data_IF_048032698184
#
_entry.id   IF_048032698184
#
_cell.length_a   1.000
_cell.length_b   1.000
_cell.length_c   1.000
_cell.angle_alpha   90.00
_cell.angle_beta   90.00
_cell.angle_gamma   90.00
#
_symmetry.space_group_name_H-M   'P 1'
#
loop_
_entity.id
_entity.type
_entity.pdbx_description
1 polymer ?
#
# COMPACT_ATOMS: atom_id res chain seq x y z
N UNK A 1 64.83 24.41 20.70
CA UNK A 1 63.58 24.36 21.60
C UNK A 1 62.70 23.09 20.31
N UNK A 2 61.62 22.48 21.24
CA UNK A 2 61.06 21.57 19.99
C UNK A 2 59.35 21.79 20.69
N UNK A 3 58.44 21.98 19.73
CA UNK A 3 57.53 21.43 20.57
C UNK A 3 56.57 20.56 20.45
N UNK A 4 55.70 20.12 21.75
CA UNK A 4 55.16 18.95 21.89
C UNK A 4 53.86 19.13 21.32
N UNK A 5 53.37 18.40 19.74
CA UNK A 5 52.18 18.11 19.54
C UNK A 5 51.85 17.20 20.26
N UNK A 6 50.30 17.68 20.65
CA UNK A 6 49.48 16.88 21.30
C UNK A 6 47.88 16.57 20.26
N UNK A 7 47.83 15.10 20.26
CA UNK A 7 47.15 14.72 19.00
C UNK A 7 45.68 14.77 19.13
N UNK A 8 45.08 14.94 17.97
CA UNK A 8 43.58 15.72 17.93
C UNK A 8 42.38 14.87 18.26
N UNK A 9 42.65 13.73 19.05
CA UNK A 9 41.84 12.93 19.43
C UNK A 9 40.67 13.11 19.91
N UNK A 10 40.94 14.00 21.17
CA UNK A 10 40.06 15.23 21.65
C UNK A 10 38.93 15.96 21.21
N UNK A 11 39.46 16.39 20.59
CA UNK A 11 38.61 17.46 19.19
C UNK A 11 37.87 16.90 18.56
N UNK A 12 38.08 15.93 18.02
CA UNK A 12 37.07 15.15 17.57
C UNK A 12 35.47 15.02 17.70
N UNK A 13 36.29 14.24 19.25
CA UNK A 13 35.05 13.94 20.16
C UNK A 13 33.85 15.26 20.42
N UNK A 14 34.68 16.26 20.70
CA UNK A 14 33.95 17.81 21.26
C UNK A 14 33.50 17.76 20.26
N UNK A 15 33.69 18.08 18.68
CA UNK A 15 33.09 18.40 17.46
C UNK A 15 31.72 17.72 17.15
N UNK A 16 31.79 16.31 17.22
CA UNK A 16 30.87 14.95 16.87
C UNK A 16 30.22 15.75 18.37
N UNK A 17 30.46 15.62 19.46
CA UNK A 17 29.10 15.89 20.66
C UNK A 17 28.33 16.91 20.28
N UNK A 18 28.94 18.41 19.93
CA UNK A 18 28.36 19.52 19.40
C UNK A 18 27.30 19.41 17.84
N UNK A 19 28.25 18.92 17.03
CA UNK A 19 26.92 18.35 16.08
C UNK A 19 25.66 17.43 16.58
N UNK A 20 25.96 16.61 17.21
CA UNK A 20 24.80 15.86 17.53
C UNK A 20 23.86 16.72 18.33
N UNK A 21 24.24 17.34 19.54
CA UNK A 21 22.96 18.25 20.16
C UNK A 21 22.59 19.28 19.12
N UNK A 22 23.41 19.53 18.10
CA UNK A 22 22.70 20.04 17.30
C UNK A 22 21.20 19.99 16.68
N UNK A 23 21.76 18.48 16.23
CA UNK A 23 20.91 17.82 15.24
C UNK A 23 19.38 17.81 16.00
N UNK A 24 20.02 17.17 17.57
CA UNK A 24 18.45 16.65 18.44
C UNK A 24 17.61 17.68 18.70
N UNK A 25 18.29 19.45 19.15
CA UNK A 25 17.76 20.28 18.66
C UNK A 25 16.34 20.73 17.48
N UNK A 26 17.06 20.89 16.37
CA UNK A 26 16.39 20.99 15.13
C UNK A 26 15.89 19.61 14.85
N UNK A 27 15.51 18.04 15.28
CA UNK A 27 14.62 17.33 14.56
C UNK A 27 13.52 17.65 15.98
N UNK A 28 13.22 17.91 17.40
CA UNK A 28 12.87 18.31 18.34
C UNK A 28 12.03 19.68 17.70
N UNK A 29 12.61 20.56 17.07
CA UNK A 29 11.73 21.86 16.52
C UNK A 29 11.24 21.48 15.78
N UNK A 30 10.96 20.28 14.43
CA UNK A 30 10.40 20.35 13.76
C UNK A 30 9.21 19.47 14.06
N UNK A 31 9.74 18.07 14.95
CA UNK A 31 8.48 17.41 15.57
C UNK A 31 7.44 18.36 16.22
N UNK A 32 7.69 19.64 17.04
CA UNK A 32 6.85 20.59 18.24
C UNK A 32 6.65 20.99 16.65
N UNK A 33 6.94 21.47 16.04
CA UNK A 33 6.19 22.52 14.29
C UNK A 33 4.94 21.26 13.28
N UNK A 34 5.24 19.84 14.25
CA UNK A 34 4.12 19.22 12.91
C UNK A 34 2.80 18.87 13.72
N UNK A 35 3.29 19.03 15.19
CA UNK A 35 2.67 17.94 16.37
C UNK A 35 1.66 19.27 17.16
N UNK A 36 1.67 20.70 16.83
CA UNK A 36 1.02 21.69 16.96
C UNK A 36 -0.09 21.44 16.05
N UNK A 37 -1.27 21.39 16.41
CA UNK A 37 -2.59 21.28 15.77
C UNK A 37 -2.70 23.15 15.19
N UNK A 38 -3.25 22.85 14.01
CA UNK A 38 -3.49 24.33 13.40
C UNK A 38 -4.56 24.88 13.66
N UNK A 39 -4.44 25.87 14.74
CA UNK A 39 -5.52 27.44 14.82
C UNK A 39 -4.85 28.18 14.47
N UNK A 40 -5.36 28.90 13.65
CA UNK A 40 -5.35 30.80 12.85
C UNK A 40 -4.21 30.03 12.04
N UNK A 41 -4.60 30.59 10.70
CA UNK A 41 -5.52 31.81 10.08
C UNK A 41 -6.46 31.08 9.69
N UNK A 42 -7.78 31.44 9.19
CA UNK A 42 -8.71 31.52 8.01
C UNK A 42 -8.87 32.46 7.71
N UNK A 43 -8.76 33.81 7.50
CA UNK A 43 -8.77 34.96 7.26
C UNK A 43 -9.91 34.60 6.11
N UNK A 44 -11.23 34.95 6.37
CA UNK A 44 -12.93 35.65 5.39
C UNK A 44 -12.87 35.29 4.08
N UNK A 45 -13.45 34.94 3.62
CA UNK A 45 -14.56 35.33 2.70
C UNK A 45 -15.79 34.87 2.75
N UNK A 46 -16.49 35.96 2.80
CA UNK A 46 -18.19 35.93 3.42
C UNK A 46 -19.31 36.59 2.28
N UNK A 47 -20.14 35.88 1.21
CA UNK A 47 -20.35 36.36 0.53
C UNK A 47 -21.47 35.21 0.15
N UNK A 48 -22.41 35.30 0.58
CA UNK A 48 -24.03 35.39 0.57
C UNK A 48 -24.67 35.22 -0.74
N UNK A 49 -25.58 34.42 -0.88
CA UNK A 49 -26.79 34.90 -1.62
C UNK A 49 -27.97 33.58 -1.49
N UNK A 50 -29.18 34.18 -1.25
CA UNK A 50 -29.90 33.64 -1.06
C UNK A 50 -31.48 33.14 -1.32
N UNK A 51 -32.24 32.14 -0.73
CA UNK A 51 -33.63 31.41 -0.81
C UNK A 51 -34.61 31.56 -2.10
N UNK A 52 -34.71 30.13 -2.20
CA UNK A 52 -36.04 29.71 -2.51
C UNK A 52 -36.49 28.15 -1.81
N UNK A 53 -37.32 27.15 -1.38
CA UNK A 53 -39.02 27.48 -1.45
C UNK A 53 -39.23 27.51 -3.24
N UNK A 54 -40.27 25.96 -3.27
CA UNK A 54 -41.66 25.66 -2.05
C UNK A 54 -42.22 24.88 -2.58
N UNK A 55 -42.49 23.75 -2.07
CA UNK A 55 -44.08 23.07 -1.97
C UNK A 55 -43.57 21.85 -3.03
N UNK A 56 -44.70 20.82 -3.15
CA UNK A 56 -45.64 19.86 -2.41
C UNK A 56 -45.98 18.40 -2.64
N UNK A 57 -46.18 17.60 -1.93
CA UNK A 57 -46.87 16.76 -0.84
C UNK A 57 -48.31 16.09 -1.31
N UNK A 58 -48.31 14.55 -0.57
CA UNK A 58 -49.42 14.23 -1.04
C UNK A 58 -49.23 12.57 -2.31
N UNK A 59 -49.63 11.10 -1.90
CA UNK A 59 -49.99 10.01 -1.14
C UNK A 59 -51.09 8.80 -0.84
N UNK A 60 -50.68 8.11 -0.54
CA UNK A 60 -51.23 6.94 -0.30
C UNK A 60 -51.91 5.67 -0.89
N UNK A 61 -52.02 4.42 -1.06
CA UNK A 61 -52.59 3.24 -1.35
C UNK A 61 -51.37 2.00 -1.50
N UNK A 62 -51.78 0.67 -1.17
CA UNK A 62 -52.20 -0.10 0.07
C UNK A 62 -52.45 -1.77 -0.48
N UNK A 63 -52.85 -2.37 0.52
CA UNK A 63 -52.84 -4.08 0.20
C UNK A 63 -51.34 -4.70 0.23
N UNK A 64 -50.95 -6.03 1.20
CA UNK A 64 -52.06 -6.69 2.19
C UNK A 64 -52.28 -7.76 1.60
N UNK A 65 -52.38 -9.23 1.29
CA UNK A 65 -52.12 -9.94 2.37
C UNK A 65 -51.53 -11.84 1.34
N UNK A 66 -51.84 -12.94 2.24
CA UNK A 66 -51.45 -13.30 3.41
C UNK A 66 -50.44 -14.86 3.18
N UNK A 67 -49.24 -14.74 3.82
CA UNK A 67 -49.25 -16.08 4.50
C UNK A 67 -49.57 -17.11 5.02
N UNK A 68 -48.81 -18.59 5.08
CA UNK A 68 -49.71 -19.88 5.35
C UNK A 68 -48.73 -20.89 5.40
N UNK A 69 -48.06 -20.62 6.74
CA UNK A 69 -47.37 -22.23 7.45
C UNK A 69 -47.80 -23.21 7.17
N UNK A 70 -46.93 -24.24 7.29
CA UNK A 70 -46.37 -25.92 8.10
C UNK A 70 -45.08 -26.29 7.68
N UNK A 71 -44.02 -26.77 8.21
CA UNK A 71 -43.23 -27.91 8.68
C UNK A 71 -43.95 -29.73 8.22
N UNK A 72 -42.54 -30.56 8.51
CA UNK A 72 -41.47 -30.67 7.93
C UNK A 72 -41.31 -32.37 7.12
N UNK A 73 -40.21 -32.29 6.62
CA UNK A 73 -39.78 -34.05 6.53
C UNK A 73 -38.31 -33.71 6.68
N UNK A 74 -38.00 -34.96 7.15
CA UNK A 74 -36.51 -35.34 7.64
C UNK A 74 -36.05 -36.51 6.87
N UNK A 75 -35.27 -36.42 5.59
CA UNK A 75 -34.47 -37.64 5.47
C UNK A 75 -32.60 -36.76 5.15
N UNK A 76 -32.03 -38.02 5.76
CA UNK A 76 -30.23 -37.99 5.17
C UNK A 76 -30.11 -38.59 3.61
N UNK A 77 -29.57 -37.42 2.70
CA UNK A 77 -29.76 -37.32 1.50
C UNK A 77 -28.01 -37.00 1.00
N UNK A 78 -27.19 -37.84 1.52
CA UNK A 78 -25.47 -37.49 0.92
C UNK A 78 -25.39 -36.94 -0.79
N UNK A 79 -26.03 -35.72 -1.23
CA UNK A 79 -25.13 -35.19 -2.60
C UNK A 79 -23.93 -34.89 -2.56
N UNK A 80 -23.27 -35.30 -3.08
CA UNK A 80 -21.74 -34.70 -3.48
C UNK A 80 -21.64 -33.37 -4.45
N UNK A 81 -23.12 -32.53 -4.38
CA UNK A 81 -23.35 -31.17 -5.58
C UNK A 81 -23.39 -30.15 -4.52
N UNK A 82 -22.86 -29.62 -3.41
CA UNK A 82 -22.87 -28.80 -2.79
C UNK A 82 -21.25 -27.92 -2.93
N UNK A 83 -21.59 -26.64 -2.96
CA UNK A 83 -19.89 -25.47 -2.88
C UNK A 83 -19.83 -25.61 -1.44
N UNK A 84 -18.48 -25.83 -1.77
CA UNK A 84 -17.48 -26.03 0.15
C UNK A 84 -18.35 -24.20 0.36
N UNK A 85 -19.11 -24.67 1.34
CA UNK A 85 -19.47 -23.35 2.11
C UNK A 85 -18.36 -21.86 2.61
N UNK A 86 -18.73 -21.32 3.03
CA UNK A 86 -17.51 -19.84 3.31
C UNK A 86 -16.83 -20.13 4.06
N UNK A 87 -15.34 -21.17 4.16
CA UNK A 87 -14.52 -20.64 5.77
C UNK A 87 -14.69 -19.35 6.10
N UNK A 88 -14.39 -19.79 7.74
CA UNK A 88 -14.47 -18.72 8.28
C UNK A 88 -13.61 -17.27 8.10
N UNK A 89 -14.71 -16.52 7.54
CA UNK A 89 -13.99 -15.70 6.53
C UNK A 89 -14.31 -14.31 7.54
N UNK A 90 -13.04 -14.36 8.47
CA UNK A 90 -12.84 -13.32 9.14
C UNK A 90 -12.68 -11.78 8.58
N UNK A 91 -13.94 -10.89 8.33
CA UNK A 91 -13.43 -9.56 8.13
C UNK A 91 -13.01 -10.22 6.35
N UNK A 92 -13.98 -10.11 5.39
CA UNK A 92 -14.19 -10.61 3.99
C UNK A 92 -12.93 -9.00 3.13
N UNK A 93 -11.95 -9.53 3.59
CA UNK A 93 -11.26 -7.95 2.62
C UNK A 93 -11.84 -7.80 1.36
N UNK A 94 -12.29 -6.62 0.75
CA UNK A 94 -12.48 -6.43 -1.26
C UNK A 94 -12.20 -6.60 -1.56
N UNK A 95 -11.80 -7.78 -2.49
CA UNK A 95 -11.18 -8.18 -3.62
C UNK A 95 -10.66 -6.85 -4.74
N UNK A 96 -9.12 -6.61 -5.03
CA UNK A 96 -8.70 -6.23 -5.95
C UNK A 96 -7.56 -6.48 -7.02
N UNK A 97 -7.46 -5.93 -8.01
CA UNK A 97 -6.39 -6.52 -9.10
C UNK A 97 -5.36 -5.83 -8.88
N UNK A 98 -4.08 -5.75 -8.21
CA UNK A 98 -2.94 -5.06 -8.09
C UNK A 98 -2.18 -5.42 -9.77
N UNK A 99 -1.69 -4.74 -10.04
CA UNK A 99 -0.66 -4.51 -11.53
C UNK A 99 0.76 -4.72 -11.20
N UNK A 100 1.76 -4.71 -12.04
CA UNK A 100 3.17 -4.59 -12.55
C UNK A 100 3.00 -3.46 -13.14
N UNK A 101 3.36 -2.19 -13.28
CA UNK A 101 3.49 -1.05 -13.99
C UNK A 101 4.50 -0.62 -15.02
N UNK A 102 5.63 -1.42 -14.51
CA UNK A 102 7.05 -1.33 -15.04
C UNK A 102 7.81 -1.73 -14.35
N UNK A 103 9.18 -2.37 -15.09
CA UNK A 103 10.44 -2.90 -14.59
C UNK A 103 11.68 -2.56 -15.49
N UNK A 104 12.88 -2.57 -14.75
CA UNK A 104 13.87 -2.24 -15.27
C UNK A 104 15.11 -2.34 -14.68
N UNK A 105 16.47 -1.83 -15.06
CA UNK A 105 17.55 -1.33 -14.00
C UNK A 105 17.39 -0.14 -13.46
N UNK A 106 18.15 -0.40 -11.85
CA UNK A 106 18.54 0.70 -11.35
C UNK A 106 19.68 0.95 -11.98
N UNK A 107 19.86 2.85 -11.97
CA UNK A 107 20.94 3.33 -12.49
C UNK A 107 22.23 3.11 -12.17
N UNK A 108 22.93 1.75 -11.22
CA UNK A 108 23.93 1.44 -11.02
C UNK A 108 24.22 0.05 -11.49
N UNK A 109 23.02 -0.17 -12.08
CA UNK A 109 22.31 -1.72 -13.25
C UNK A 109 22.93 -2.83 -12.05
N UNK A 110 23.07 -2.79 -11.06
CA UNK A 110 22.83 -3.68 -9.72
C UNK A 110 21.85 -4.67 -8.89
N UNK A 111 20.49 -3.64 -9.42
CA UNK A 111 19.20 -4.01 -8.72
C UNK A 111 17.93 -4.43 -10.15
N UNK A 112 17.55 -4.97 -10.22
CA UNK A 112 16.00 -5.38 -10.97
C UNK A 112 15.31 -3.96 -10.08
N UNK A 113 14.54 -2.64 -10.48
CA UNK A 113 13.90 -2.04 -9.72
C UNK A 113 12.47 -2.44 -10.63
N UNK A 114 11.39 -2.60 -9.53
CA UNK A 114 9.74 -3.07 -10.16
C UNK A 114 8.68 -1.92 -9.47
N UNK A 115 8.00 -1.45 -10.39
CA UNK A 115 6.96 -0.38 -10.02
C UNK A 115 5.58 -1.30 -10.26
N UNK A 116 4.51 -1.00 -9.37
CA UNK A 116 3.27 -1.02 -9.09
C UNK A 116 2.41 -0.47 -8.74
N UNK A 117 1.17 -1.14 -8.67
CA UNK A 117 0.26 -0.31 -7.34
C UNK A 117 -1.04 -1.21 -7.87
N UNK A 118 -2.18 -0.56 -7.59
CA UNK A 118 -4.08 -0.75 -8.04
C UNK A 118 -4.78 0.14 -8.22
N UNK A 119 -5.37 0.20 -9.04
CA UNK A 119 -6.20 1.03 -9.68
C UNK A 119 -7.43 1.60 -9.26
N UNK A 120 -8.12 2.15 -9.21
CA UNK A 120 -9.46 2.74 -8.84
C UNK A 120 -9.54 2.85 -7.48
N UNK A 121 -8.34 2.60 -6.75
CA UNK A 121 -8.92 2.75 -4.96
C UNK A 121 -7.35 4.00 -4.57
N UNK A 122 -7.52 4.47 -3.66
CA UNK A 122 -7.02 5.59 -3.30
C UNK A 122 -6.69 5.14 -1.42
N UNK A 123 -5.98 4.74 -1.02
CA UNK A 123 -5.50 4.14 0.16
C UNK A 123 -4.09 4.52 0.81
N UNK A 124 -3.73 5.64 1.85
CA UNK A 124 -2.59 5.98 2.28
C UNK A 124 -2.04 4.62 3.54
N UNK A 125 -1.61 3.89 3.09
CA UNK A 125 -1.61 2.93 3.85
C UNK A 125 -1.65 1.43 2.82
N UNK A 126 -1.30 -0.17 4.26
CA UNK A 126 -1.39 -1.08 3.23
C UNK A 126 0.07 -1.41 3.08
N UNK A 127 0.21 -2.59 2.33
CA UNK A 127 1.93 -3.21 1.65
C UNK A 127 1.95 -3.85 0.68
N UNK A 128 2.21 -3.72 -0.54
CA UNK A 128 2.72 -4.33 -1.57
C UNK A 128 3.74 -5.48 -1.59
N UNK A 129 3.94 -6.72 -2.06
CA UNK A 129 4.90 -7.54 -2.06
C UNK A 129 4.76 -8.27 -3.33
N UNK A 130 5.85 -7.73 -4.31
CA UNK A 130 6.56 -8.09 -5.46
C UNK A 130 7.17 -9.62 -5.52
N UNK A 131 7.12 -10.40 -6.19
CA UNK A 131 7.60 -11.52 -6.39
C UNK A 131 8.09 -11.79 -7.81
N UNK A 132 9.52 -11.97 -7.62
CA UNK A 132 9.68 -12.94 -8.71
C UNK A 132 10.22 -14.20 -9.57
N UNK A 133 9.47 -14.80 -10.26
CA UNK A 133 9.58 -16.57 -10.13
C UNK A 133 10.62 -17.06 -10.93
N UNK A 134 11.19 -18.06 -11.22
CA UNK A 134 11.85 -19.08 -12.47
C UNK A 134 11.51 -20.46 -12.24
N UNK A 135 11.98 -21.17 -13.21
CA UNK A 135 11.63 -22.85 -12.83
C UNK A 135 12.51 -23.37 -12.11
N UNK A 136 12.88 -22.23 -11.03
CA UNK A 136 13.65 -23.50 -9.78
C UNK A 136 13.87 -22.36 -8.73
N UNK A 137 12.72 -21.29 -8.53
CA UNK A 137 12.40 -20.70 -7.21
C UNK A 137 11.88 -19.53 -7.21
N UNK A 138 12.22 -18.73 -6.03
CA UNK A 138 11.34 -17.33 -6.58
C UNK A 138 12.38 -16.35 -5.72
N UNK A 139 11.88 -14.57 -5.67
CA UNK A 139 12.28 -13.91 -4.75
C UNK A 139 11.57 -12.91 -4.47
N UNK A 140 11.24 -12.99 -3.21
CA UNK A 140 9.86 -11.66 -2.54
C UNK A 140 10.72 -10.51 -2.44
N UNK A 141 9.81 -9.34 -2.44
CA UNK A 141 10.46 -8.15 -1.51
C UNK A 141 8.95 -7.14 -1.36
N UNK A 142 8.80 -6.96 -0.16
CA UNK A 142 7.57 -6.47 0.82
C UNK A 142 7.72 -4.91 0.50
N UNK A 143 6.91 -3.88 0.02
CA UNK A 143 7.20 -2.26 0.43
C UNK A 143 5.83 -1.67 0.84
N UNK A 144 5.92 -0.84 1.38
CA UNK A 144 4.76 0.16 2.03
C UNK A 144 3.98 0.60 0.59
N UNK A 145 2.78 0.81 0.43
CA UNK A 145 1.58 1.22 -0.16
C UNK A 145 1.52 2.64 0.54
N UNK A 146 1.09 3.57 -1.22
CA UNK A 146 0.14 4.76 -0.54
C UNK A 146 -0.07 5.90 -1.43
N UNK A 147 -1.23 6.61 -1.36
CA UNK A 147 -1.95 7.25 -1.73
C UNK A 147 -1.40 8.07 -2.91
N UNK A 148 -1.96 7.77 -4.59
CA UNK A 148 -1.77 8.47 -5.62
C UNK A 148 -2.97 9.21 -6.15
N UNK A 149 -2.69 10.44 -7.04
CA UNK A 149 -3.89 11.11 -6.95
C UNK A 149 -5.41 9.91 -7.41
N UNK A 150 -5.49 8.57 -8.07
CA UNK A 150 -6.30 8.23 -8.27
C UNK A 150 -6.04 6.72 -7.90
N UNK A 151 -5.21 6.29 -7.69
CA UNK A 151 -4.87 4.74 -7.19
C UNK A 151 -4.10 4.63 -6.18
N UNK A 152 -3.08 3.35 -5.49
CA UNK A 152 -2.94 3.27 -4.56
C UNK A 152 -1.81 2.73 -5.12
N UNK A 153 -0.23 3.08 -4.67
CA UNK A 153 1.47 3.33 -5.80
C UNK A 153 1.73 2.27 -4.57
N UNK A 154 2.28 1.42 -5.17
CA UNK A 154 3.18 0.52 -4.39
C UNK A 154 4.59 1.04 -4.37
N UNK A 155 5.44 1.40 -3.62
CA UNK A 155 6.87 1.81 -3.44
C UNK A 155 7.49 0.77 -4.34
N UNK A 156 8.49 1.42 -5.22
CA UNK A 156 8.93 0.85 -5.97
C UNK A 156 10.54 -0.43 -5.18
N UNK A 157 10.04 -1.74 -5.42
CA UNK A 157 10.30 -2.76 -5.15
C UNK A 157 12.22 -2.48 -6.01
N UNK A 158 13.24 -3.32 -5.29
CA UNK A 158 14.52 -3.28 -5.44
C UNK A 158 15.17 -4.54 -4.89
N UNK A 159 15.25 -5.34 -6.44
CA UNK A 159 16.04 -6.64 -6.30
C UNK A 159 17.62 -7.12 -6.56
N UNK A 160 18.67 -7.17 -5.68
CA UNK A 160 19.68 -7.32 -6.40
C UNK A 160 20.10 -8.14 -7.52
N UNK A 161 20.59 -7.82 -8.32
CA UNK A 161 20.92 -9.08 -9.54
C UNK A 161 21.74 -10.09 -8.94
N UNK A 162 22.23 -10.25 -8.33
CA UNK A 162 22.91 -11.54 -7.66
C UNK A 162 22.49 -12.54 -7.11
N UNK A 163 20.99 -11.99 -7.04
CA UNK A 163 19.88 -13.30 -6.48
C UNK A 163 18.83 -13.61 -7.10
N UNK A 164 19.27 -13.12 -8.79
CA UNK A 164 18.26 -13.13 -10.05
C UNK A 164 19.71 -14.49 -11.13
N UNK A 165 18.83 -15.63 -11.47
CA UNK A 165 19.24 -16.64 -11.86
C UNK A 165 19.88 -15.54 -13.19
N UNK A 166 20.56 -16.31 -14.25
CA UNK A 166 21.10 -16.07 -15.46
C UNK A 166 20.37 -17.26 -16.21
N UNK A 167 20.26 -16.98 -18.16
CA UNK A 167 19.78 -18.05 -18.82
C UNK A 167 18.66 -18.24 -18.86
N UNK A 168 17.62 -18.00 -17.87
CA UNK A 168 16.27 -18.71 -17.72
C UNK A 168 15.36 -17.34 -17.23
N UNK A 169 13.68 -17.45 -17.98
CA UNK A 169 13.25 -16.87 -17.96
C UNK A 169 12.35 -17.13 -16.88
N UNK A 170 12.18 -15.38 -16.26
CA UNK A 170 11.18 -14.70 -15.43
C UNK A 170 9.71 -14.34 -15.44
N UNK A 171 9.32 -14.50 -14.46
CA UNK A 171 8.07 -13.69 -14.67
C UNK A 171 7.88 -12.87 -13.20
N UNK A 172 7.32 -11.39 -13.09
CA UNK A 172 6.53 -10.87 -12.11
C UNK A 172 5.34 -10.70 -11.43
N UNK A 173 4.92 -10.93 -10.10
CA UNK A 173 3.70 -10.75 -9.85
C UNK A 173 3.87 -9.99 -8.81
N UNK A 174 2.18 -9.02 -8.44
CA UNK A 174 2.63 -8.17 -7.18
C UNK A 174 1.18 -8.57 -6.58
N UNK A 175 1.20 -8.64 -5.15
CA UNK A 175 0.28 -8.70 -4.33
C UNK A 175 -0.06 -7.58 -3.41
N UNK A 176 -1.43 -7.31 -2.91
CA UNK A 176 -1.22 -6.06 -2.35
C UNK A 176 -2.28 -6.71 -1.00
N UNK A 177 -2.04 -5.83 0.06
CA UNK A 177 -2.96 -6.15 1.03
C UNK A 177 -3.06 -4.91 2.53
N UNK A 178 -4.09 -4.20 2.61
CA UNK A 178 -4.43 -3.49 3.38
C UNK A 178 -5.51 -3.80 4.87
N UNK A 179 -5.98 -3.06 5.49
CA UNK A 179 -6.79 -3.20 6.60
C UNK A 179 -8.46 -3.22 5.70
N UNK A 180 -8.48 -3.04 4.44
CA UNK A 180 -10.26 -3.04 4.03
C UNK A 180 -9.83 -3.89 2.49
N UNK A 181 -8.89 -4.16 1.54
CA UNK A 181 -8.62 -4.40 -0.05
C UNK A 181 -7.02 -5.86 0.53
N UNK A 182 -7.54 -6.54 -0.42
CA UNK A 182 -6.26 -7.48 -0.64
C UNK A 182 -6.77 -7.67 -2.47
N UNK A 183 -5.73 -8.54 -2.36
CA UNK A 183 -5.52 -9.49 -4.06
C UNK A 183 -4.15 -9.58 -4.50
N UNK A 184 -3.99 -10.37 -5.69
CA UNK A 184 -2.77 -10.87 -6.54
C UNK A 184 -2.89 -10.60 -8.09
N UNK A 185 -1.90 -10.02 -8.60
CA UNK A 185 -1.98 -9.68 -10.27
C UNK A 185 -1.95 -10.89 -10.88
N UNK A 186 -3.18 -11.23 -11.87
CA UNK A 186 -2.95 -12.38 -12.52
C UNK A 186 -2.17 -13.00 -13.36
N UNK A 187 -1.07 -11.80 -14.23
CA UNK A 187 -0.23 -12.32 -14.98
C UNK A 187 0.55 -10.80 -14.55
N UNK A 188 1.73 -11.19 -14.48
CA UNK A 188 2.51 -10.00 -14.86
C UNK A 188 3.75 -10.22 -15.68
N UNK A 189 4.32 -9.44 -16.46
CA UNK A 189 5.32 -9.37 -17.27
C UNK A 189 6.36 -10.31 -16.90
N UNK A 190 6.59 -11.16 -18.04
CA UNK A 190 7.95 -12.01 -18.31
C UNK A 190 9.00 -11.51 -18.68
N UNK A 191 10.36 -11.71 -18.57
CA UNK A 191 11.36 -10.87 -19.10
C UNK A 191 12.63 -12.30 -18.95
N UNK A 192 14.41 -12.23 -19.09
CA UNK A 192 14.99 -12.35 -19.37
C UNK A 192 16.28 -11.57 -18.54
N UNK A 193 17.03 -11.92 -17.72
CA UNK A 193 17.76 -10.87 -16.92
C UNK A 193 18.70 -10.40 -17.72
N UNK A 194 19.19 -10.60 -18.96
CA UNK A 194 19.97 -9.96 -20.49
C UNK A 194 19.24 -9.71 -21.21
N UNK A 195 17.98 -9.36 -20.94
CA UNK A 195 17.39 -8.78 -21.63
C UNK A 195 16.84 -7.44 -21.05
N UNK A 196 17.14 -7.20 -19.61
CA UNK A 196 17.02 -6.27 -18.57
C UNK A 196 17.91 -4.54 -19.87
N UNK A 197 17.67 -3.47 -19.58
CA UNK A 197 18.12 -2.43 -19.42
C UNK A 197 17.98 -1.21 -18.54
#
# INVERSE_FOLDING_TARGET
MRVKQTSPKRTKIVIISLVSAVIVIAIAAVVYAITRPQQTERAKDDANSSRAKENNSNKDGNKKVDDSKTKPEERDGRSPDKPAGPGEQRGSKRAVTPIVSGYGLSGDRQRLQIDGGVNAIVENGGSCTFTVYWSGGQVSRQTSASAGPSSTNCRMAEIPLSELPSGTDMSIKVAYSSGVYAGESTNGPSFRKEGLR
#
